data_IF_692273672156
#
_entry.id   IF_692273672156
#
_cell.length_a   1.000
_cell.length_b   1.000
_cell.length_c   1.000
_cell.angle_alpha   90.00
_cell.angle_beta   90.00
_cell.angle_gamma   90.00
#
_symmetry.space_group_name_H-M   'P 1'
#
loop_
_entity.id
_entity.type
_entity.pdbx_description
1 polymer ?
#
# COMPACT_ATOMS: atom_id res chain seq x y z
N UNK A 1 2.15 29.10 17.87
CA UNK A 1 3.97 29.07 18.31
C UNK A 1 3.80 27.38 17.70
N UNK A 2 4.20 27.04 16.65
CA UNK A 2 4.67 26.13 15.88
C UNK A 2 5.17 24.99 17.26
N UNK A 3 4.71 23.98 17.70
CA UNK A 3 5.42 22.53 18.49
C UNK A 3 6.33 22.17 17.03
N UNK A 4 7.40 22.21 17.67
CA UNK A 4 8.55 21.26 17.22
C UNK A 4 8.63 19.72 18.26
N UNK A 5 8.45 18.87 17.55
CA UNK A 5 9.21 17.66 18.47
C UNK A 5 10.08 17.06 17.31
N UNK A 6 10.87 16.38 18.30
CA UNK A 6 12.22 15.56 17.57
C UNK A 6 11.93 13.90 17.75
N UNK A 7 12.03 13.19 16.83
CA UNK A 7 12.14 11.92 16.32
C UNK A 7 13.79 11.65 15.86
N UNK A 8 14.31 10.62 16.65
CA UNK A 8 16.03 10.64 16.35
C UNK A 8 16.40 11.40 15.47
N UNK A 9 15.88 11.29 14.11
CA UNK A 9 16.79 11.59 12.99
C UNK A 9 15.25 12.30 12.08
N UNK A 10 14.33 12.96 12.50
CA UNK A 10 13.68 13.96 12.26
C UNK A 10 12.61 15.07 13.16
N UNK A 11 12.31 15.82 12.60
CA UNK A 11 11.57 16.88 12.86
C UNK A 11 10.23 17.03 12.44
N UNK A 12 9.03 17.06 13.34
CA UNK A 12 7.68 17.47 13.53
C UNK A 12 7.44 18.66 13.47
N UNK A 13 6.62 19.35 12.33
CA UNK A 13 5.99 20.56 13.08
C UNK A 13 4.63 20.68 12.32
N UNK A 14 3.71 20.60 13.92
CA UNK A 14 2.54 20.68 13.65
C UNK A 14 1.88 22.74 13.89
N UNK A 15 1.24 22.45 12.43
CA UNK A 15 0.59 23.52 12.16
C UNK A 15 -0.70 23.88 13.40
N UNK A 16 -0.95 25.02 14.23
CA UNK A 16 -1.97 25.57 14.96
C UNK A 16 -3.16 25.21 14.72
N UNK A 17 -4.00 24.64 15.61
CA UNK A 17 -5.57 24.22 15.66
C UNK A 17 -5.87 23.36 14.33
N UNK A 18 -4.89 22.31 14.76
CA UNK A 18 -4.74 20.82 13.67
C UNK A 18 -4.83 21.31 12.22
N UNK A 19 -4.50 22.06 11.59
CA UNK A 19 -4.24 22.58 10.51
C UNK A 19 -3.27 21.77 9.17
N UNK A 20 -2.85 20.64 10.16
CA UNK A 20 -1.88 19.68 9.49
C UNK A 20 -0.49 19.92 10.07
N UNK A 21 0.30 18.69 9.68
CA UNK A 21 1.51 18.49 10.19
C UNK A 21 2.21 18.58 9.09
N UNK A 22 3.84 18.23 9.30
CA UNK A 22 5.24 18.27 8.39
C UNK A 22 5.65 17.21 9.28
N UNK A 23 6.14 16.38 8.47
CA UNK A 23 7.52 15.71 8.99
C UNK A 23 8.77 15.80 8.01
N UNK A 24 9.78 16.30 8.87
CA UNK A 24 11.50 16.42 8.02
C UNK A 24 12.50 15.73 8.23
N UNK A 25 13.54 15.25 7.69
CA UNK A 25 14.10 14.87 8.27
C UNK A 25 15.42 15.46 8.85
N UNK A 26 16.01 14.68 9.48
CA UNK A 26 17.36 15.76 10.07
C UNK A 26 18.36 15.79 9.41
N UNK A 27 18.55 15.11 8.23
CA UNK A 27 19.78 15.37 7.68
C UNK A 27 19.38 15.73 6.44
N UNK A 28 20.33 16.52 5.66
CA UNK A 28 20.26 17.11 4.38
C UNK A 28 20.51 16.44 3.32
N UNK A 29 21.03 15.23 3.56
CA UNK A 29 21.68 13.58 2.44
C UNK A 29 20.05 12.70 2.64
N UNK A 30 19.08 13.44 3.42
CA UNK A 30 18.25 12.23 2.62
C UNK A 30 17.04 13.22 2.82
N UNK A 31 15.73 12.69 1.97
CA UNK A 31 14.44 13.06 1.49
C UNK A 31 14.16 14.28 2.40
N UNK A 32 14.24 15.30 2.24
CA UNK A 32 13.81 16.64 3.06
C UNK A 32 12.60 16.30 4.04
N UNK A 33 11.58 16.45 3.15
CA UNK A 33 10.03 15.72 3.12
C UNK A 33 9.52 14.38 3.43
N UNK A 34 9.31 13.94 4.49
CA UNK A 34 9.13 12.57 4.85
C UNK A 34 7.93 12.05 4.90
N UNK A 35 7.15 13.02 5.32
CA UNK A 35 5.32 12.86 5.61
C UNK A 35 4.89 14.38 4.99
N UNK A 36 3.92 14.70 5.22
CA UNK A 36 2.75 15.84 5.24
C UNK A 36 1.18 15.21 5.37
N UNK A 37 0.54 16.86 5.96
CA UNK A 37 -0.86 16.30 6.11
C UNK A 37 -0.98 18.05 5.99
N UNK A 38 -2.47 18.23 5.01
CA UNK A 38 -3.32 19.78 5.48
C UNK A 38 -4.18 19.82 6.51
N UNK A 39 -4.52 18.78 7.17
CA UNK A 39 -5.56 18.60 8.42
C UNK A 39 -4.68 17.56 9.34
N UNK A 40 -5.32 17.72 10.91
CA UNK A 40 -5.36 17.16 11.93
C UNK A 40 -3.56 17.33 12.58
N UNK A 41 -3.43 16.96 13.73
CA UNK A 41 -1.69 16.92 13.97
C UNK A 41 -0.91 15.65 14.35
N UNK A 42 0.40 15.78 14.14
CA UNK A 42 0.94 14.41 14.58
C UNK A 42 1.65 14.41 15.80
N UNK A 43 1.14 13.59 16.89
CA UNK A 43 1.49 13.40 18.15
C UNK A 43 2.41 11.95 18.45
N UNK A 44 3.76 12.52 18.63
CA UNK A 44 4.28 10.98 19.14
C UNK A 44 3.77 9.78 19.64
N UNK A 45 3.27 10.01 20.72
CA UNK A 45 2.61 9.27 21.29
C UNK A 45 1.31 8.69 21.09
N UNK A 46 1.02 7.08 20.84
CA UNK A 46 -0.27 6.12 20.77
C UNK A 46 -0.33 6.14 19.33
N UNK A 47 0.81 6.23 18.46
CA UNK A 47 0.78 5.53 16.87
C UNK A 47 0.74 4.19 16.72
N UNK A 48 -0.15 3.99 15.87
CA UNK A 48 -0.49 3.14 15.18
C UNK A 48 0.99 2.11 15.18
N UNK A 49 1.58 0.78 15.04
CA UNK A 49 2.58 0.34 14.94
C UNK A 49 3.19 -0.09 13.73
N UNK A 50 2.34 0.35 12.40
CA UNK A 50 2.38 0.48 11.25
C UNK A 50 3.15 1.92 11.26
N UNK A 51 2.70 3.41 11.49
CA UNK A 51 3.69 4.15 11.48
C UNK A 51 4.29 3.96 12.50
N UNK A 52 4.79 3.96 13.41
CA UNK A 52 6.10 3.19 13.91
C UNK A 52 7.11 2.58 13.33
N UNK A 53 6.54 1.53 12.47
CA UNK A 53 7.75 0.75 11.93
C UNK A 53 7.93 1.54 10.76
N UNK A 54 7.08 1.97 9.64
CA UNK A 54 7.42 3.34 9.37
C UNK A 54 8.43 4.01 9.16
N UNK A 55 8.36 5.00 10.46
CA UNK A 55 9.43 5.63 10.73
C UNK A 55 10.52 5.73 11.60
N UNK A 56 10.53 4.30 12.13
CA UNK A 56 11.92 3.67 12.40
C UNK A 56 12.77 3.30 11.03
N UNK A 57 11.71 2.82 9.95
CA UNK A 57 12.76 2.42 8.58
C UNK A 57 13.06 3.34 8.02
N UNK A 58 12.78 5.48 8.43
CA UNK A 58 13.90 6.28 7.77
C UNK A 58 14.30 6.48 9.33
N UNK A 59 14.87 5.92 10.18
CA UNK A 59 15.61 6.27 11.21
C UNK A 59 16.73 4.95 10.71
N UNK A 60 16.39 4.19 9.83
CA UNK A 60 17.70 3.51 9.70
C UNK A 60 18.34 3.74 8.37
N UNK A 61 17.52 4.16 7.52
CA UNK A 61 17.96 4.80 6.53
C UNK A 61 19.37 5.85 6.27
N UNK A 62 18.62 7.10 7.33
CA UNK A 62 19.38 8.30 7.81
C UNK A 62 20.38 7.35 8.67
N UNK A 63 20.53 6.55 9.63
CA UNK A 63 21.62 6.12 10.15
C UNK A 63 22.86 5.32 9.18
N UNK A 64 22.22 4.55 8.00
CA UNK A 64 23.50 4.36 7.65
C UNK A 64 23.71 5.61 6.42
N UNK A 65 23.33 6.78 6.11
CA UNK A 65 23.94 8.09 5.28
C UNK A 65 25.22 8.42 6.06
N UNK A 66 24.98 8.31 7.59
CA UNK A 66 26.06 8.42 8.16
C UNK A 66 27.16 7.48 7.95
N UNK A 67 27.52 6.63 7.72
CA UNK A 67 28.60 5.35 7.39
C UNK A 67 29.06 5.55 6.09
N UNK A 68 28.40 6.31 5.17
CA UNK A 68 28.87 6.26 3.72
C UNK A 68 29.24 7.71 3.55
N UNK A 69 30.82 7.54 3.74
CA UNK A 69 31.94 8.83 3.21
C UNK A 69 31.79 9.24 2.03
N UNK A 70 30.78 8.67 1.44
CA UNK A 70 30.71 9.41 -0.05
C UNK A 70 29.15 8.75 -0.77
N UNK A 71 28.25 9.47 -0.47
CA UNK A 71 27.18 9.51 -1.71
C UNK A 71 28.00 10.08 -3.06
N UNK A 72 26.84 8.98 -4.22
CA UNK A 72 27.69 9.39 -5.57
C UNK A 72 26.31 10.29 -5.30
N UNK A 73 26.43 11.46 -6.07
CA UNK A 73 25.77 12.69 -6.48
C UNK A 73 24.71 11.97 -7.35
N UNK A 74 23.49 11.65 -7.50
CA UNK A 74 22.86 10.89 -8.03
C UNK A 74 21.90 12.01 -8.66
N UNK A 75 22.75 12.56 -9.98
CA UNK A 75 23.10 13.60 -10.88
C UNK A 75 21.31 13.49 -11.27
N UNK A 76 19.80 14.24 -10.96
CA UNK A 76 19.15 14.34 -10.91
C UNK A 76 17.88 14.62 -9.82
N UNK A 77 18.45 13.91 -8.44
CA UNK A 77 17.71 14.28 -7.64
C UNK A 77 18.17 15.82 -6.72
N UNK A 78 17.67 16.31 -7.48
CA UNK A 78 18.15 18.25 -7.37
C UNK A 78 16.81 18.11 -6.21
N UNK A 79 16.96 18.08 -5.07
CA UNK A 79 15.69 19.05 -3.78
C UNK A 79 14.62 20.36 -4.64
N UNK A 80 13.80 19.96 -5.02
CA UNK A 80 12.68 20.45 -5.55
C UNK A 80 12.67 22.22 -4.91
N UNK A 81 13.28 22.04 -3.80
CA UNK A 81 13.36 23.27 -2.77
C UNK A 81 14.60 23.69 -2.44
N UNK A 82 15.74 23.39 -2.97
CA UNK A 82 17.36 23.79 -3.05
C UNK A 82 17.41 25.08 -3.91
N UNK A 83 16.50 26.07 -3.72
CA UNK A 83 16.28 27.45 -4.99
C UNK A 83 15.17 28.42 -4.32
N UNK A 84 16.15 29.69 -4.11
CA UNK A 84 16.00 30.54 -4.21
C UNK A 84 14.18 30.97 -4.31
N UNK A 85 13.23 31.62 -3.05
CA UNK A 85 11.84 31.19 -2.95
C UNK A 85 11.45 32.61 -3.90
N UNK A 86 11.39 32.90 -5.09
CA UNK A 86 11.36 33.93 -5.99
C UNK A 86 9.89 32.86 -6.71
N UNK A 87 8.94 33.38 -6.69
CA UNK A 87 7.39 32.74 -6.80
C UNK A 87 7.92 32.11 -8.53
N UNK A 88 8.19 30.72 -8.78
CA UNK A 88 7.90 29.99 -9.88
C UNK A 88 6.66 29.61 -9.84
N UNK A 89 5.89 30.06 -10.52
CA UNK A 89 4.31 29.43 -11.65
C UNK A 89 4.77 28.05 -11.28
N UNK A 90 4.21 27.07 -10.54
CA UNK A 90 4.20 26.27 -11.24
C UNK A 90 3.72 25.62 -11.43
N UNK A 91 4.14 25.38 -12.99
CA UNK A 91 3.04 24.55 -14.12
C UNK A 91 3.07 23.09 -13.96
N UNK A 92 2.13 22.84 -12.66
CA UNK A 92 1.55 21.55 -12.35
C UNK A 92 1.19 21.16 -13.60
N UNK A 93 2.29 20.06 -13.92
CA UNK A 93 1.99 18.79 -14.89
C UNK A 93 0.92 17.90 -13.89
N UNK A 94 -0.25 17.68 -14.33
CA UNK A 94 -1.27 16.60 -13.43
C UNK A 94 -0.93 15.50 -14.20
N UNK A 95 -0.30 14.53 -13.48
CA UNK A 95 0.38 12.93 -14.34
C UNK A 95 -1.16 12.07 -13.47
N UNK A 96 -1.69 12.16 -14.51
CA UNK A 96 -2.90 10.87 -14.46
C UNK A 96 -2.52 9.66 -13.88
N UNK A 97 -3.70 9.37 -12.94
CA UNK A 97 -3.26 7.63 -11.86
C UNK A 97 -2.86 6.70 -13.02
N UNK A 98 -2.09 6.10 -13.08
CA UNK A 98 -1.77 4.81 -13.57
C UNK A 98 -2.86 3.92 -14.12
N UNK A 99 -3.58 3.79 -12.92
CA UNK A 99 -4.53 2.36 -12.77
C UNK A 99 -5.72 2.74 -13.50
N UNK A 100 -6.25 4.54 -13.51
CA UNK A 100 -7.16 5.13 -14.36
C UNK A 100 -8.52 4.65 -13.45
N UNK A 101 -9.33 4.50 -13.94
CA UNK A 101 -11.01 3.93 -13.44
C UNK A 101 -11.01 2.32 -12.50
N UNK A 102 -9.71 2.02 -12.15
CA UNK A 102 -9.90 0.69 -11.68
C UNK A 102 -10.06 0.77 -9.84
N UNK A 103 -10.85 1.08 -9.52
CA UNK A 103 -11.16 0.84 -8.25
C UNK A 103 -11.77 0.21 -7.36
N UNK A 104 -10.88 -1.10 -7.52
CA UNK A 104 -11.38 -2.10 -6.54
C UNK A 104 -11.07 -2.03 -4.91
N UNK A 105 -12.08 -3.09 -4.10
CA UNK A 105 -11.33 -2.96 -2.76
C UNK A 105 -11.52 -4.67 -2.30
N UNK A 106 -11.74 -4.43 -0.76
CA UNK A 106 -10.88 -5.82 -0.21
C UNK A 106 -12.58 -6.75 -0.05
N UNK A 107 -13.70 -6.33 -0.28
CA UNK A 107 -14.49 -6.62 0.67
C UNK A 107 -15.89 -7.38 -1.13
N UNK A 108 -17.14 -7.27 -0.70
CA UNK A 108 -18.06 -7.90 -2.19
C UNK A 108 -17.54 -7.24 -3.30
N UNK A 109 -17.72 -7.60 -4.44
CA UNK A 109 -17.48 -9.30 -4.76
C UNK A 109 -16.11 -9.73 -4.59
N UNK A 110 -15.07 -8.81 -4.70
CA UNK A 110 -13.82 -9.09 -4.75
C UNK A 110 -13.13 -10.16 -3.59
N UNK A 111 -13.97 -10.00 -2.78
CA UNK A 111 -13.89 -11.24 -1.49
C UNK A 111 -14.23 -12.51 -1.46
N UNK A 112 -15.37 -12.83 -2.56
CA UNK A 112 -16.28 -14.10 -2.95
C UNK A 112 -15.40 -15.07 -2.62
N UNK A 113 -14.16 -15.20 -3.27
CA UNK A 113 -13.41 -16.66 -3.05
C UNK A 113 -12.88 -16.32 -1.90
N UNK A 114 -12.67 -15.61 -0.91
CA UNK A 114 -11.30 -16.05 0.23
C UNK A 114 -12.35 -16.70 1.01
N UNK A 115 -11.31 -17.53 2.40
CA UNK A 115 -11.89 -18.14 3.07
C UNK A 115 -13.39 -17.71 4.21
N UNK A 116 -13.89 -18.09 4.16
CA UNK A 116 -14.59 -18.11 5.38
C UNK A 116 -14.17 -18.01 6.84
N UNK A 117 -14.38 -16.99 7.86
CA UNK A 117 -14.20 -17.08 8.86
C UNK A 117 -15.13 -17.27 10.04
N UNK A 118 -15.04 -18.32 10.28
CA UNK A 118 -16.38 -19.04 11.14
C UNK A 118 -16.24 -18.19 12.72
N UNK A 119 -15.17 -17.51 13.38
CA UNK A 119 -15.46 -16.37 14.59
C UNK A 119 -16.13 -15.39 13.97
N UNK A 120 -16.31 -15.03 12.68
CA UNK A 120 -16.85 -13.30 12.48
C UNK A 120 -18.06 -13.69 11.77
N UNK A 121 -18.80 -15.22 11.22
CA UNK A 121 -19.30 -15.88 10.67
C UNK A 121 -19.83 -14.78 9.27
N UNK A 122 -18.43 -14.57 8.52
CA UNK A 122 -17.96 -13.87 7.39
C UNK A 122 -16.92 -14.61 6.64
N UNK A 123 -17.14 -13.95 5.21
CA UNK A 123 -15.59 -14.20 4.90
C UNK A 123 -14.41 -13.24 5.02
N UNK A 124 -13.34 -13.36 4.87
CA UNK A 124 -12.30 -12.58 5.28
C UNK A 124 -11.95 -11.57 4.20
N UNK A 125 -11.84 -10.18 4.30
CA UNK A 125 -11.33 -9.45 2.82
C UNK A 125 -10.21 -9.61 2.23
N UNK A 126 -9.89 -9.46 1.21
CA UNK A 126 -8.98 -9.71 0.01
C UNK A 126 -7.54 -9.37 0.71
N UNK A 127 -7.45 -8.22 1.18
CA UNK A 127 -6.38 -7.86 2.36
C UNK A 127 -5.63 -7.00 1.10
N UNK A 128 -4.87 -6.00 1.42
CA UNK A 128 -4.17 -4.11 1.02
C UNK A 128 -3.76 -4.72 -0.37
N UNK A 129 -2.96 -5.73 0.08
CA UNK A 129 -1.32 -5.82 -0.99
C UNK A 129 -1.72 -7.06 -2.11
N UNK A 130 -2.88 -8.06 -2.02
CA UNK A 130 -3.72 -8.81 -2.82
C UNK A 130 -4.23 -7.72 -3.86
N UNK A 131 -5.22 -6.87 -3.09
CA UNK A 131 -6.25 -5.74 -4.13
C UNK A 131 -5.14 -4.79 -4.92
N UNK A 132 -4.36 -4.60 -4.37
CA UNK A 132 -3.33 -3.80 -4.86
C UNK A 132 -2.66 -4.11 -6.01
N UNK A 133 -2.16 -5.73 -6.01
CA UNK A 133 -1.43 -6.52 -6.93
C UNK A 133 -2.54 -6.94 -8.25
N UNK A 134 -3.87 -7.25 -7.46
CA UNK A 134 -4.96 -7.35 -8.55
C UNK A 134 -4.91 -6.27 -9.59
N UNK A 135 -5.16 -4.75 -8.63
CA UNK A 135 -5.96 -3.86 -9.52
C UNK A 135 -4.34 -3.39 -10.70
N UNK A 136 -2.93 -3.69 -10.61
CA UNK A 136 -2.02 -3.61 -11.29
C UNK A 136 -2.43 -4.85 -12.20
N UNK A 137 -2.78 -5.95 -12.01
CA UNK A 137 -2.95 -7.03 -13.08
C UNK A 137 -3.80 -6.79 -14.19
N UNK A 138 -4.84 -6.83 -13.25
CA UNK A 138 -6.19 -5.73 -14.13
C UNK A 138 -5.69 -4.84 -15.21
N UNK A 139 -5.08 -3.92 -14.85
CA UNK A 139 -4.58 -3.18 -15.39
C UNK A 139 -3.67 -3.35 -16.83
N UNK A 140 -3.19 -4.40 -16.59
CA UNK A 140 -2.38 -4.78 -17.36
C UNK A 140 -3.64 -6.27 -18.45
N UNK A 141 -4.20 -6.51 -17.60
CA UNK A 141 -4.76 -7.77 -18.31
C UNK A 141 -4.05 -9.05 -18.35
N UNK A 142 -3.04 -8.96 -17.79
CA UNK A 142 -1.73 -10.04 -17.45
C UNK A 142 -1.59 -10.56 -16.27
N UNK A 143 -1.28 -11.88 -16.34
CA UNK A 143 -1.10 -12.93 -17.36
C UNK A 143 -2.09 -13.22 -17.81
N UNK A 144 -2.42 -14.05 -18.79
CA UNK A 144 -3.71 -14.84 -19.54
C UNK A 144 -3.95 -16.25 -18.71
N UNK A 145 -2.78 -16.24 -18.58
CA UNK A 145 -3.11 -18.12 -17.68
C UNK A 145 -2.17 -17.92 -16.55
N UNK A 146 -2.63 -18.52 -15.40
CA UNK A 146 -1.87 -18.69 -14.43
C UNK A 146 -0.16 -19.98 -14.59
N UNK A 147 0.60 -19.83 -13.73
CA UNK A 147 1.71 -20.79 -13.54
C UNK A 147 2.33 -21.21 -11.89
N UNK A 148 2.07 -22.66 -12.10
CA UNK A 148 2.72 -23.56 -10.99
C UNK A 148 1.35 -23.48 -10.27
N UNK A 149 1.73 -23.93 -9.20
CA UNK A 149 0.60 -24.52 -7.99
C UNK A 149 1.17 -23.71 -6.35
N UNK A 150 0.90 -23.39 -5.46
CA UNK A 150 0.79 -22.83 -4.32
C UNK A 150 0.13 -23.56 -3.63
N UNK A 151 0.59 -24.27 -2.28
CA UNK A 151 -0.41 -24.52 -1.32
C UNK A 151 0.66 -23.67 0.32
N UNK A 152 -0.38 -23.34 1.41
CA UNK A 152 0.28 -22.90 2.52
C UNK A 152 -1.04 -23.12 3.65
N UNK A 153 -0.50 -23.24 4.96
CA UNK A 153 -1.39 -22.86 5.74
C UNK A 153 -1.66 -21.73 6.76
N UNK A 154 -2.72 -20.71 6.17
CA UNK A 154 -3.33 -19.49 6.78
C UNK A 154 -3.36 -20.08 8.33
N UNK A 155 -2.07 -19.01 9.56
CA UNK A 155 -2.02 -19.54 10.79
C UNK A 155 -3.83 -18.90 11.63
N UNK A 156 -3.96 -17.68 11.27
CA UNK A 156 -5.38 -17.19 12.23
C UNK A 156 -6.09 -18.27 12.09
N UNK A 157 -6.70 -18.39 10.59
CA UNK A 157 -7.73 -19.52 10.18
C UNK A 157 -7.43 -20.85 10.72
N UNK A 158 -6.10 -21.48 10.80
CA UNK A 158 -5.79 -22.50 11.02
C UNK A 158 -5.95 -23.50 9.78
N UNK A 159 -6.50 -23.20 8.13
CA UNK A 159 -6.51 -23.87 7.22
C UNK A 159 -5.74 -23.81 6.48
N UNK A 160 -5.98 -24.86 5.79
CA UNK A 160 -4.40 -25.27 4.50
C UNK A 160 -5.16 -24.65 3.30
N UNK A 161 -4.88 -23.60 2.38
CA UNK A 161 -5.02 -22.67 1.17
C UNK A 161 -4.46 -23.23 0.27
N UNK A 162 -4.80 -23.87 -1.11
CA UNK A 162 -4.01 -24.25 -1.99
C UNK A 162 -5.47 -23.89 -3.57
N UNK A 163 -4.13 -23.41 -4.25
CA UNK A 163 -4.55 -23.38 -5.81
C UNK A 163 -3.72 -23.67 -6.68
N UNK A 164 -4.19 -24.29 -7.77
CA UNK A 164 -3.67 -24.40 -8.92
C UNK A 164 -3.55 -23.35 -10.39
N UNK A 165 -2.75 -22.38 -9.88
CA UNK A 165 -2.98 -21.55 -11.03
C UNK A 165 -2.97 -21.86 -12.35
N UNK A 166 -2.10 -23.09 -13.00
CA UNK A 166 -2.12 -23.44 -14.20
C UNK A 166 -3.03 -23.77 -14.54
N UNK A 167 -4.36 -24.39 -13.84
CA UNK A 167 -5.77 -24.59 -14.37
C UNK A 167 -6.48 -23.56 -14.63
N UNK A 168 -6.00 -22.01 -14.16
CA UNK A 168 -6.74 -21.17 -14.44
C UNK A 168 -6.70 -19.93 -15.40
N UNK A 169 -7.41 -19.42 -16.57
CA UNK A 169 -7.03 -18.68 -17.64
C UNK A 169 -8.25 -17.39 -16.82
N UNK A 170 -7.48 -16.36 -16.70
CA UNK A 170 -8.16 -15.99 -15.63
C UNK A 170 -9.22 -14.54 -17.17
N UNK A 171 -10.25 -14.47 -16.54
CA UNK A 171 -11.25 -14.02 -17.65
C UNK A 171 -11.30 -11.85 -17.33
N UNK A 172 -10.30 -11.81 -18.29
CA UNK A 172 -9.89 -10.29 -18.19
C UNK A 172 -11.17 -9.48 -18.65
N UNK A 173 -12.15 -9.92 -19.58
CA UNK A 173 -12.93 -9.81 -20.13
C UNK A 173 -14.19 -9.24 -19.68
N UNK A 174 -14.41 -10.18 -18.45
CA UNK A 174 -15.65 -10.27 -17.10
C UNK A 174 -15.00 -9.61 -16.25
N UNK A 175 -13.99 -8.89 -16.23
CA UNK A 175 -13.19 -8.19 -14.71
C UNK A 175 -13.80 -6.53 -15.41
N UNK A 176 -14.39 -6.10 -14.47
CA UNK A 176 -14.80 -4.47 -14.49
C UNK A 176 -13.98 -3.72 -13.91
N UNK A 177 -13.64 -2.36 -14.08
CA UNK A 177 -12.76 -1.23 -13.47
C UNK A 177 -13.52 -0.98 -12.26
N UNK A 178 -14.63 -1.16 -12.34
CA UNK A 178 -15.61 -0.53 -11.11
C UNK A 178 -16.51 -1.58 -11.04
N UNK A 179 -16.68 -1.77 -9.79
CA UNK A 179 -18.28 -2.38 -8.92
C UNK A 179 -18.92 -1.93 -7.80
N UNK A 180 -18.89 -0.56 -8.23
CA UNK A 180 -19.68 0.04 -7.40
C UNK A 180 -21.48 0.44 -8.00
N UNK A 181 -21.65 0.08 -9.49
CA UNK A 181 -22.85 -0.75 -9.92
C UNK A 181 -23.14 -1.71 -10.13
N UNK A 182 -24.07 -2.14 -11.18
CA UNK A 182 -24.76 -3.45 -11.35
C UNK A 182 -23.99 -4.00 -12.13
N UNK A 183 -23.32 -5.43 -11.71
CA UNK A 183 -22.16 -6.87 -12.26
C UNK A 183 -22.57 -7.75 -12.28
N UNK A 184 -22.85 -9.15 -12.92
CA UNK A 184 -23.41 -10.28 -13.32
C UNK A 184 -22.29 -10.99 -12.62
N UNK A 185 -22.86 -12.19 -12.04
CA UNK A 185 -22.38 -13.02 -11.36
C UNK A 185 -20.87 -13.75 -12.64
N UNK A 186 -20.63 -13.96 -13.11
CA UNK A 186 -19.44 -13.84 -14.70
C UNK A 186 -18.53 -12.74 -13.54
N UNK A 187 -18.66 -11.53 -13.92
CA UNK A 187 -18.07 -10.64 -13.86
C UNK A 187 -17.38 -10.45 -11.90
N UNK A 188 -18.48 -10.39 -10.98
CA UNK A 188 -18.62 -10.64 -9.57
C UNK A 188 -17.20 -12.46 -9.65
N UNK A 189 -17.16 -13.20 -10.08
CA UNK A 189 -16.63 -14.66 -9.88
C UNK A 189 -15.32 -14.23 -10.79
N UNK A 190 -15.13 -13.72 -11.95
CA UNK A 190 -13.97 -13.57 -12.19
C UNK A 190 -13.15 -12.27 -11.72
N UNK A 191 -13.34 -11.52 -11.10
CA UNK A 191 -12.64 -10.60 -9.92
C UNK A 191 -11.95 -11.36 -8.96
N UNK A 192 -13.23 -11.56 -8.11
CA UNK A 192 -12.60 -12.65 -6.94
C UNK A 192 -12.08 -14.07 -6.80
N UNK A 193 -11.72 -14.84 -8.31
CA UNK A 193 -10.63 -15.02 -8.48
C UNK A 193 -9.44 -14.75 -8.76
N UNK A 194 -9.57 -13.71 -9.37
CA UNK A 194 -8.16 -13.06 -9.34
C UNK A 194 -7.64 -12.47 -8.01
N UNK A 195 -8.30 -12.17 -7.06
CA UNK A 195 -8.07 -11.46 -5.62
C UNK A 195 -7.74 -12.33 -5.14
N UNK A 196 -8.24 -13.63 -4.65
CA UNK A 196 -7.84 -15.06 -4.04
C UNK A 196 -6.51 -15.28 -4.70
N UNK A 197 -6.53 -15.37 -5.55
CA UNK A 197 -5.43 -16.09 -6.37
C UNK A 197 -3.69 -15.42 -5.96
N UNK A 198 -4.09 -14.08 -6.34
CA UNK A 198 -3.10 -13.26 -5.30
C UNK A 198 -2.97 -12.74 -3.97
N UNK A 199 -3.42 -13.30 -3.21
CA UNK A 199 -3.74 -13.41 -1.79
C UNK A 199 -2.84 -14.75 -1.50
N UNK A 200 -3.14 -15.73 -2.05
CA UNK A 200 -2.36 -17.21 -1.95
C UNK A 200 -1.10 -17.20 -2.29
N UNK A 201 -1.19 -16.56 -3.43
CA UNK A 201 0.64 -16.19 -4.42
C UNK A 201 1.34 -15.46 -2.82
N UNK A 202 0.68 -14.39 -2.38
CA UNK A 202 1.51 -14.05 -1.01
C UNK A 202 1.42 -14.62 -0.12
N UNK A 203 0.68 -15.56 0.20
CA UNK A 203 1.08 -16.56 1.59
C UNK A 203 0.48 -15.24 2.70
N UNK A 204 -1.38 -15.18 2.01
CA UNK A 204 -2.22 -13.84 2.75
C UNK A 204 -2.67 -14.76 4.00
N UNK A 205 -2.36 -14.01 5.10
CA UNK A 205 -2.71 -14.65 6.79
C UNK A 205 -4.22 -14.06 6.75
N UNK A 206 -5.24 -14.93 6.26
CA UNK A 206 -6.62 -14.10 6.14
C UNK A 206 -6.82 -14.45 7.71
N UNK A 207 -7.67 -13.01 7.74
CA UNK A 207 -8.74 -12.71 8.96
C UNK A 207 -9.54 -11.36 9.21
N UNK A 208 -10.17 -11.35 9.98
CA UNK A 208 -11.58 -10.41 9.69
C UNK A 208 -10.68 -9.21 10.31
N UNK A 209 -10.44 -9.88 12.15
CA UNK A 209 -9.73 -8.76 12.80
C UNK A 209 -8.37 -7.72 11.87
N UNK A 210 -7.85 -8.47 11.49
CA UNK A 210 -6.54 -7.82 10.85
C UNK A 210 -5.78 -8.92 10.04
N UNK A 211 -5.09 -8.24 8.51
CA UNK A 211 -4.64 -8.90 7.74
C UNK A 211 -3.32 -9.22 7.93
N UNK A 212 -2.17 -10.03 7.84
CA UNK A 212 -1.11 -10.14 7.87
C UNK A 212 -0.47 -10.47 6.55
N UNK A 213 0.53 -10.26 6.40
CA UNK A 213 1.28 -11.30 5.42
C UNK A 213 2.58 -12.04 6.47
N UNK A 214 2.36 -13.38 6.34
CA UNK A 214 3.07 -14.51 6.55
C UNK A 214 4.29 -14.01 5.44
N UNK A 215 5.22 -13.09 5.85
CA UNK A 215 6.92 -13.17 4.92
C UNK A 215 7.01 -12.76 3.78
N UNK A 216 7.19 -11.56 3.51
CA UNK A 216 7.96 -11.58 1.88
C UNK A 216 9.47 -11.87 2.68
#
# INVERSE_FOLDING_TARGET
>A
RQRQMCIRDSYVFNADNNRGFVIVAADDRARSILAYSLTGSFGLENQPLQVRQWLSGYDIEIARLSEVSSVPEIAGMVSPYAGDITTRTMTTSVVEPLLGDIVWNQDTPFNNECPFDKNYSMTAPVGCVATAAAQIMKYYNYPLKGKGTKTYTCKILNKRLSVDFSNTTYDWVNMLSDYNGKYSEAQAKAAAILSYHVGVSCNMDYSVEGLSLIHI
#
